data_IF_309107698031
#
_entry.id   IF_309107698031
#
_cell.length_a   1.000
_cell.length_b   1.000
_cell.length_c   1.000
_cell.angle_alpha   90.00
_cell.angle_beta   90.00
_cell.angle_gamma   90.00
#
_symmetry.space_group_name_H-M   'P 1'
#
loop_
_entity.id
_entity.type
_entity.pdbx_description
1 polymer ?
#
# COMPACT_ATOMS: atom_id res chain seq x y z
N UNK A 1 8.05 8.55 36.39
CA UNK A 1 8.00 8.89 34.87
C UNK A 1 7.13 7.89 34.61
N UNK A 2 5.51 8.18 33.80
CA UNK A 2 4.29 7.26 33.22
C UNK A 2 5.18 6.33 32.06
N UNK A 3 6.24 6.81 31.42
CA UNK A 3 6.46 6.50 30.34
C UNK A 3 7.30 5.14 30.58
N UNK A 4 7.92 4.94 31.69
CA UNK A 4 8.30 3.69 32.28
C UNK A 4 7.49 2.62 32.19
N UNK A 5 6.52 2.98 32.55
CA UNK A 5 5.58 1.65 32.66
C UNK A 5 4.61 1.30 31.33
N UNK A 6 4.95 2.13 30.10
CA UNK A 6 4.65 1.35 28.97
C UNK A 6 5.53 0.30 28.34
N UNK A 7 6.47 0.47 28.58
CA UNK A 7 7.64 -0.61 28.05
C UNK A 7 8.24 -1.60 28.84
N UNK A 8 7.12 -2.19 30.10
CA UNK A 8 8.00 -2.93 31.00
C UNK A 8 6.68 -3.56 31.64
N UNK A 9 7.16 -4.83 32.14
CA UNK A 9 5.91 -5.39 33.42
C UNK A 9 6.91 -5.66 34.36
N UNK A 10 5.74 -5.97 35.54
CA UNK A 10 6.93 -5.89 36.96
C UNK A 10 5.51 -7.09 37.87
N UNK A 11 6.62 -8.02 37.81
CA UNK A 11 6.28 -9.42 38.92
C UNK A 11 6.92 -9.30 40.24
N UNK A 12 5.49 -9.73 41.18
CA UNK A 12 6.24 -9.73 42.62
C UNK A 12 6.58 -11.59 42.26
N UNK A 13 7.84 -11.93 43.46
CA UNK A 13 8.38 -13.13 43.86
C UNK A 13 8.66 -13.80 45.48
N UNK A 14 8.82 -14.70 45.60
CA UNK A 14 8.45 -14.95 46.54
C UNK A 14 9.75 -13.87 47.56
N UNK A 15 10.71 -13.64 47.05
CA UNK A 15 12.12 -12.83 47.82
C UNK A 15 12.01 -11.37 47.01
N UNK A 16 11.42 -11.18 45.97
CA UNK A 16 11.69 -9.87 45.25
C UNK A 16 10.76 -9.38 44.07
N UNK A 17 11.02 -8.94 43.43
CA UNK A 17 10.20 -8.35 42.40
C UNK A 17 10.87 -8.21 40.83
N UNK A 18 10.58 -9.25 39.68
CA UNK A 18 11.36 -9.08 38.61
C UNK A 18 11.03 -7.92 37.46
N UNK A 19 11.33 -7.57 36.61
CA UNK A 19 11.05 -6.31 35.50
C UNK A 19 10.92 -7.99 34.27
N UNK A 20 10.53 -7.11 33.19
CA UNK A 20 10.57 -7.82 32.22
C UNK A 20 10.13 -7.02 30.71
N UNK A 21 10.18 -6.56 29.84
CA UNK A 21 10.04 -5.95 28.66
C UNK A 21 8.74 -6.43 28.29
N UNK A 22 7.97 -5.43 27.71
CA UNK A 22 7.02 -6.01 26.66
C UNK A 22 6.85 -6.67 25.67
N UNK A 23 6.19 -7.22 25.10
CA UNK A 23 5.72 -7.59 23.81
C UNK A 23 5.94 -6.47 22.68
N UNK A 24 7.30 -6.72 22.15
CA UNK A 24 7.66 -5.52 21.13
C UNK A 24 9.04 -4.90 21.27
N UNK A 25 9.25 -4.80 22.66
CA UNK A 25 10.59 -4.54 22.78
C UNK A 25 12.04 -5.36 23.37
N UNK A 26 12.61 -5.27 23.56
CA UNK A 26 13.89 -6.07 24.08
C UNK A 26 14.74 -4.68 24.72
N UNK A 27 15.43 -5.71 25.55
CA UNK A 27 16.19 -5.27 27.25
C UNK A 27 17.76 -5.28 25.97
N UNK A 28 18.20 -3.97 26.09
CA UNK A 28 19.49 -3.74 26.13
C UNK A 28 20.26 -3.96 27.15
N UNK A 29 20.02 -3.94 28.68
CA UNK A 29 21.27 -4.04 29.17
C UNK A 29 20.82 -5.20 30.49
N UNK A 30 20.11 -6.68 30.13
CA UNK A 30 20.45 -7.56 30.19
C UNK A 30 21.19 -8.31 31.19
N UNK A 31 22.38 -7.84 31.40
CA UNK A 31 23.52 -8.01 32.30
C UNK A 31 23.59 -7.47 33.63
N UNK A 32 23.29 -6.47 33.18
CA UNK A 32 23.37 -5.13 34.71
C UNK A 32 22.03 -5.16 35.51
N UNK A 33 21.04 -4.88 34.29
CA UNK A 33 19.52 -4.11 35.07
C UNK A 33 18.52 -5.22 34.38
N UNK A 34 18.20 -6.48 34.38
CA UNK A 34 17.13 -6.91 33.35
C UNK A 34 15.94 -6.79 33.12
N UNK A 35 15.43 -6.67 32.20
CA UNK A 35 13.69 -5.98 32.38
C UNK A 35 14.00 -4.34 32.40
N UNK A 36 14.84 -3.58 32.52
CA UNK A 36 14.90 -2.46 32.70
C UNK A 36 15.14 -1.27 31.67
N UNK A 37 16.29 -1.51 30.86
CA UNK A 37 16.26 -0.97 29.71
C UNK A 37 15.59 -1.30 28.24
N UNK A 38 14.19 -1.33 28.32
CA UNK A 38 13.31 -2.07 27.52
C UNK A 38 13.18 -0.95 26.14
N UNK A 39 13.35 -1.10 24.73
CA UNK A 39 13.45 -0.28 23.86
C UNK A 39 12.65 -1.13 23.01
N UNK A 40 11.90 0.09 21.65
CA UNK A 40 11.02 -0.79 20.88
C UNK A 40 11.97 -1.67 19.88
N UNK A 41 11.58 -2.83 19.58
CA UNK A 41 12.43 -3.60 19.01
C UNK A 41 12.40 -3.48 17.66
N UNK A 42 11.56 -2.89 16.99
CA UNK A 42 11.27 -2.51 15.60
C UNK A 42 11.10 -0.72 15.42
N UNK A 43 11.44 -0.05 14.56
CA UNK A 43 11.71 1.21 14.28
C UNK A 43 11.72 1.41 13.53
N UNK A 44 11.46 0.65 11.89
CA UNK A 44 11.63 0.82 10.69
C UNK A 44 10.86 1.86 10.07
N UNK A 45 9.21 1.39 10.72
CA UNK A 45 8.46 2.72 9.75
C UNK A 45 8.31 3.74 10.81
N UNK A 46 8.76 3.76 11.96
CA UNK A 46 9.10 5.54 12.45
C UNK A 46 10.37 6.09 12.46
N UNK A 47 11.17 5.42 11.49
CA UNK A 47 12.96 5.68 11.48
C UNK A 47 12.62 6.30 9.85
N UNK A 48 11.72 6.01 9.43
CA UNK A 48 12.08 6.23 7.43
C UNK A 48 12.39 5.69 7.01
N UNK A 49 13.33 4.15 7.73
CA UNK A 49 14.19 3.73 6.83
C UNK A 49 13.61 2.28 6.36
N UNK A 50 12.73 2.75 5.28
CA UNK A 50 11.71 1.54 4.23
C UNK A 50 11.55 2.30 3.14
N UNK A 51 11.56 1.37 2.22
CA UNK A 51 11.32 2.60 0.54
C UNK A 51 10.31 2.01 0.10
N UNK A 52 9.02 2.01 1.11
CA UNK A 52 7.49 1.80 0.66
C UNK A 52 7.06 3.42 -0.16
N UNK A 53 5.76 2.92 -0.89
CA UNK A 53 5.48 4.43 -1.39
C UNK A 53 4.63 4.95 -0.39
N UNK A 54 4.89 6.40 -1.25
CA UNK A 54 4.41 7.61 -0.59
C UNK A 54 2.30 7.23 -0.08
N UNK A 55 1.80 6.48 -0.95
CA UNK A 55 0.35 6.25 -0.80
C UNK A 55 0.59 4.65 -0.45
N UNK A 56 1.75 3.99 0.39
CA UNK A 56 1.30 2.87 1.01
C UNK A 56 1.58 3.25 2.88
N UNK A 57 1.03 1.99 3.66
CA UNK A 57 1.46 1.95 4.79
C UNK A 57 2.60 1.38 4.68
N UNK A 58 3.15 1.48 6.15
CA UNK A 58 4.20 0.99 6.52
C UNK A 58 3.94 -0.22 7.90
N UNK A 59 4.31 -1.40 7.89
CA UNK A 59 3.74 -2.24 8.67
C UNK A 59 4.95 -2.83 9.58
N UNK A 60 5.18 -3.00 10.86
CA UNK A 60 6.74 -3.19 10.94
C UNK A 60 6.10 -4.63 11.18
N UNK A 61 7.34 -5.81 11.35
CA UNK A 61 7.37 -7.15 11.03
C UNK A 61 8.33 -7.85 12.08
N UNK A 62 7.93 -8.64 13.20
CA UNK A 62 8.91 -9.26 13.84
C UNK A 62 9.90 -7.74 14.20
N UNK A 63 11.64 -8.23 14.78
CA UNK A 63 12.19 -7.19 15.33
C UNK A 63 13.18 -6.02 14.07
N UNK A 64 13.17 -6.69 12.83
CA UNK A 64 14.02 -6.37 12.28
C UNK A 64 13.20 -6.13 10.95
N UNK A 65 12.37 -6.52 10.55
CA UNK A 65 10.97 -6.54 8.93
C UNK A 65 10.47 -6.05 9.03
N UNK A 66 9.69 -5.93 8.11
CA UNK A 66 8.80 -4.72 7.89
C UNK A 66 7.73 -4.93 6.20
N UNK A 67 7.11 -4.99 6.15
CA UNK A 67 5.54 -4.94 5.04
C UNK A 67 5.66 -3.71 4.36
N UNK A 68 4.86 -3.39 3.17
CA UNK A 68 4.23 -2.16 2.61
C UNK A 68 2.99 -2.43 2.03
N UNK A 69 1.75 -2.44 2.12
CA UNK A 69 0.63 -2.44 2.02
C UNK A 69 0.11 -1.21 1.02
N UNK A 70 -0.08 -0.79 0.05
CA UNK A 70 -0.59 0.10 -0.64
C UNK A 70 -2.06 0.99 0.36
N UNK A 71 -2.42 2.11 0.01
CA UNK A 71 -3.56 2.56 1.30
C UNK A 71 -5.15 1.65 0.37
N UNK A 72 -5.82 1.97 1.24
CA UNK A 72 -7.07 2.07 0.88
C UNK A 72 -7.28 3.28 -0.66
N UNK A 73 -8.43 2.45 -1.59
CA UNK A 73 -7.99 3.20 -2.66
C UNK A 73 -6.76 3.52 -3.84
N UNK A 74 -5.92 2.71 -3.59
CA UNK A 74 -4.65 2.35 -4.01
C UNK A 74 -4.33 0.94 -4.49
N UNK A 75 -4.14 0.43 -5.67
CA UNK A 75 -3.39 -0.61 -6.33
C UNK A 75 -2.53 -0.82 -6.66
N UNK A 76 -1.41 -1.98 -5.74
CA UNK A 76 -0.44 -2.30 -6.07
C UNK A 76 0.01 -2.62 -7.25
N UNK A 77 1.13 -2.11 -7.98
CA UNK A 77 1.41 -2.09 -9.39
C UNK A 77 3.53 -2.55 -9.10
N UNK A 78 3.45 -3.22 -7.61
CA UNK A 78 5.35 -3.05 -7.34
C UNK A 78 5.38 -4.65 -8.44
N UNK A 79 7.08 -4.20 -9.12
CA UNK A 79 7.26 -5.06 -10.30
C UNK A 79 7.79 -5.97 -9.55
N UNK A 80 7.77 -6.13 -8.46
CA UNK A 80 8.05 -7.70 -7.95
C UNK A 80 7.37 -8.05 -7.03
N UNK A 81 6.66 -9.59 -7.49
CA UNK A 81 5.66 -9.64 -5.88
C UNK A 81 5.69 -9.87 -4.62
N UNK A 82 6.74 -10.13 -4.01
CA UNK A 82 7.57 -10.52 -2.64
C UNK A 82 7.53 -8.97 -2.11
N UNK A 83 7.40 -7.53 -3.05
CA UNK A 83 7.76 -6.60 -2.54
C UNK A 83 6.87 -5.52 -2.71
N UNK A 84 5.46 -5.84 -2.40
CA UNK A 84 4.27 -4.83 -2.16
C UNK A 84 4.35 -3.56 -1.55
N UNK A 85 3.59 -3.13 -2.17
CA UNK A 85 3.50 -1.32 -1.77
C UNK A 85 4.56 -0.39 -2.01
N UNK A 86 4.85 -0.83 -2.96
CA UNK A 86 6.37 -0.20 -3.46
C UNK A 86 5.78 0.82 -4.97
N UNK A 87 5.09 0.53 -5.23
CA UNK A 87 4.24 1.48 -6.32
C UNK A 87 2.88 1.17 -6.09
N UNK A 88 2.49 2.37 -5.51
CA UNK A 88 0.78 2.21 -5.21
C UNK A 88 -0.28 2.95 -5.99
N UNK A 89 -0.71 3.12 -7.36
CA UNK A 89 -1.74 3.78 -8.05
C UNK A 89 -2.94 4.03 -7.69
N UNK A 90 -3.29 5.08 -7.83
CA UNK A 90 -4.85 5.76 -7.64
C UNK A 90 -6.15 4.60 -7.77
N UNK A 91 -6.78 4.00 -7.57
CA UNK A 91 -7.92 3.90 -7.91
C UNK A 91 -8.79 4.87 -8.59
N UNK A 92 -8.88 5.40 -9.95
CA UNK A 92 -9.69 6.27 -10.20
C UNK A 92 -10.54 5.70 -10.84
N UNK A 93 -11.86 6.12 -11.13
CA UNK A 93 -12.98 5.53 -12.50
C UNK A 93 -13.09 6.83 -13.27
N UNK A 94 -12.54 6.58 -14.24
CA UNK A 94 -12.29 7.94 -15.06
C UNK A 94 -13.48 7.81 -16.13
N UNK A 95 -14.49 7.10 -15.91
CA UNK A 95 -15.20 7.21 -16.62
C UNK A 95 -16.26 8.19 -15.96
N UNK A 96 -16.49 8.23 -15.05
CA UNK A 96 -17.03 9.21 -14.27
C UNK A 96 -17.32 10.46 -14.53
N UNK A 97 -15.85 11.18 -15.08
CA UNK A 97 -15.43 12.46 -16.17
C UNK A 97 -14.88 12.47 -16.94
N UNK A 98 -15.33 13.06 -17.97
CA UNK A 98 -14.93 12.81 -19.47
C UNK A 98 -13.63 13.60 -19.94
N UNK A 99 -13.08 14.57 -18.77
CA UNK A 99 -12.07 15.04 -18.84
C UNK A 99 -11.06 13.80 -18.24
N UNK A 100 -11.01 13.14 -17.86
CA UNK A 100 -10.30 11.84 -17.37
C UNK A 100 -9.96 10.49 -18.12
N UNK A 101 -10.57 10.58 -19.44
CA UNK A 101 -10.61 9.51 -19.85
C UNK A 101 -10.48 10.45 -21.90
N UNK A 102 -9.80 9.47 -22.42
CA UNK A 102 -9.32 10.02 -23.73
C UNK A 102 -10.44 9.29 -25.11
N UNK A 103 -11.33 8.95 -24.55
CA UNK A 103 -12.65 7.84 -25.20
C UNK A 103 -13.19 8.52 -26.21
N UNK A 104 -13.00 7.93 -27.95
CA UNK A 104 -14.46 8.73 -28.61
C UNK A 104 -15.69 8.76 -28.31
N UNK A 105 -15.83 10.46 -28.29
CA UNK A 105 -17.32 10.69 -27.72
C UNK A 105 -18.44 9.46 -27.91
N UNK A 106 -18.08 8.85 -29.18
CA UNK A 106 -19.12 7.92 -29.52
C UNK A 106 -18.95 6.16 -29.00
N UNK A 107 -17.96 6.13 -28.20
CA UNK A 107 -17.10 5.25 -27.80
C UNK A 107 -17.94 4.79 -26.17
N UNK A 108 -18.05 3.67 -25.64
CA UNK A 108 -18.48 3.52 -24.27
C UNK A 108 -17.25 3.40 -23.42
N UNK A 109 -17.38 3.97 -22.17
CA UNK A 109 -15.63 4.06 -21.48
C UNK A 109 -16.34 2.67 -20.41
N UNK A 110 -15.26 1.97 -20.07
CA UNK A 110 -15.43 1.11 -18.92
C UNK A 110 -14.32 0.83 -18.15
N UNK A 111 -14.87 1.56 -16.68
CA UNK A 111 -13.72 1.24 -15.90
C UNK A 111 -12.94 -0.10 -15.47
N UNK A 112 -11.29 -0.10 -15.23
CA UNK A 112 -11.19 -0.97 -14.55
C UNK A 112 -9.83 -0.48 -13.66
N UNK A 113 -9.95 -1.52 -12.34
CA UNK A 113 -8.80 -1.57 -11.67
C UNK A 113 -7.94 -0.72 -11.78
N UNK A 114 -7.14 -1.47 -12.60
CA UNK A 114 -6.14 -0.85 -13.84
C UNK A 114 -5.75 0.33 -14.38
N UNK A 115 -6.88 1.08 -14.60
CA UNK A 115 -7.28 2.47 -15.41
C UNK A 115 -8.91 2.40 -15.88
N UNK A 116 -8.53 2.49 -17.14
CA UNK A 116 -10.13 2.10 -18.03
C UNK A 116 -9.96 1.57 -19.51
N UNK A 117 -10.65 0.94 -19.85
CA UNK A 117 -10.87 0.61 -21.62
C UNK A 117 -12.15 1.43 -22.31
N UNK A 118 -11.54 1.72 -23.52
CA UNK A 118 -12.69 2.36 -24.35
C UNK A 118 -13.43 1.33 -25.38
N UNK A 119 -14.52 1.29 -25.68
CA UNK A 119 -15.29 0.08 -26.97
C UNK A 119 -16.04 0.76 -27.92
N UNK A 120 -15.66 0.91 -29.38
CA UNK A 120 -16.72 1.53 -30.09
C UNK A 120 -17.43 0.66 -30.14
N UNK A 121 -18.93 1.53 -30.54
CA UNK A 121 -20.19 1.09 -30.73
C UNK A 121 -20.19 -0.45 -31.37
N UNK A 122 -21.42 -0.71 -31.53
CA UNK A 122 -21.84 -1.64 -32.86
C UNK A 122 -22.18 -1.63 -33.99
N UNK A 123 -21.48 -1.87 -34.88
CA UNK A 123 -21.72 -1.52 -36.40
C UNK A 123 -20.74 -0.19 -36.75
N UNK A 124 -19.70 0.04 -35.66
CA UNK A 124 -18.34 1.30 -36.14
C UNK A 124 -17.10 0.28 -36.09
N UNK A 125 -16.42 0.42 -37.04
CA UNK A 125 -14.75 0.13 -36.80
C UNK A 125 -13.70 1.19 -36.03
N UNK A 126 -13.17 0.34 -35.07
CA UNK A 126 -12.21 0.94 -34.51
C UNK A 126 -10.68 1.48 -35.67
N UNK A 127 -10.61 3.00 -35.41
CA UNK A 127 -9.32 3.32 -36.64
C UNK A 127 -8.33 3.86 -35.86
N UNK A 128 -8.22 3.79 -34.26
CA UNK A 128 -7.08 4.16 -33.58
C UNK A 128 -5.53 3.53 -34.15
N UNK A 129 -4.72 4.26 -34.65
CA UNK A 129 -3.22 4.35 -34.70
C UNK A 129 -2.50 3.57 -33.84
N UNK A 130 -2.80 3.01 -32.36
CA UNK A 130 -2.13 2.55 -31.70
C UNK A 130 -3.29 1.48 -31.03
N UNK A 131 -2.75 0.48 -31.21
CA UNK A 131 -3.38 -1.02 -30.81
C UNK A 131 -3.81 -0.86 -29.39
N UNK A 132 -2.91 -0.44 -28.31
CA UNK A 132 -3.01 -0.47 -26.77
C UNK A 132 -4.11 1.00 -26.96
N UNK A 133 -4.59 1.72 -27.56
CA UNK A 133 -5.37 2.76 -27.33
C UNK A 133 -6.59 3.05 -28.20
N UNK A 134 -7.68 1.29 -27.91
CA UNK A 134 -8.79 1.09 -28.83
C UNK A 134 -9.53 2.03 -28.43
N UNK A 135 -10.73 2.50 -29.00
CA UNK A 135 -12.16 2.54 -28.66
C UNK A 135 -11.99 4.64 -28.88
N UNK A 136 -10.74 5.09 -29.28
CA UNK A 136 -10.30 6.29 -29.13
C UNK A 136 -10.37 6.99 -30.44
N UNK A 137 -11.40 6.30 -31.55
CA UNK A 137 -11.07 7.30 -32.65
C UNK A 137 -12.41 5.84 -33.43
N UNK A 138 -13.42 6.17 -33.38
CA UNK A 138 -14.56 5.32 -33.88
C UNK A 138 -15.18 5.56 -35.14
N UNK A 139 -15.44 4.93 -36.50
CA UNK A 139 -15.56 4.97 -37.81
C UNK A 139 -16.82 4.67 -37.70
N UNK A 140 -17.94 4.69 -38.22
CA UNK A 140 -19.54 4.29 -38.41
C UNK A 140 -19.53 3.86 -39.41
N UNK A 141 -19.81 2.83 -39.62
CA UNK A 141 -20.24 1.76 -41.01
C UNK A 141 -21.52 2.12 -41.22
N UNK A 142 -21.88 2.54 -41.88
CA UNK A 142 -23.38 2.70 -43.07
C UNK A 142 -23.73 1.62 -43.65
N UNK A 143 -23.86 0.61 -42.56
CA UNK A 143 -24.79 -0.79 -43.45
C UNK A 143 -26.02 -0.46 -44.50
N UNK A 144 -25.85 -0.18 -45.90
CA UNK A 144 -26.24 -0.01 -46.44
C UNK A 144 -27.14 -2.13 -46.99
#
# INVERSE_FOLDING_TARGET
NLLYYLELTVSDTRDAYKCQCKEGYVDHDELRNPGRDCRKANQICESGRHDCDKNAQCIERGTNDYECVCKAGFLDRSPLPHRTGRECRELINECLDSSLNDCDPAATCRDTPDSYECECPIGSRDISKDPSKRGRNCFGVSVH
#
